data_IF_124996510608
#
_entry.id   IF_124996510608
#
_cell.length_a   1.000
_cell.length_b   1.000
_cell.length_c   1.000
_cell.angle_alpha   90.00
_cell.angle_beta   90.00
_cell.angle_gamma   90.00
#
_symmetry.space_group_name_H-M   'P 1'
#
loop_
_entity.id
_entity.type
_entity.pdbx_description
1 polymer ?
#
# COMPACT_ATOMS: atom_id res chain seq x y z
N UNK A 1 8.64 10.46 -4.44
CA UNK A 1 7.49 11.14 -4.03
C UNK A 1 8.03 10.70 -2.64
N UNK A 2 8.33 11.95 -1.69
CA UNK A 2 8.61 11.66 -0.43
C UNK A 2 7.82 11.83 0.20
N UNK A 3 7.47 10.83 1.21
CA UNK A 3 6.11 10.90 1.90
C UNK A 3 6.88 11.31 3.46
N UNK A 4 6.11 11.70 4.85
CA UNK A 4 6.62 12.17 6.29
C UNK A 4 5.64 11.86 6.53
N UNK A 5 5.00 11.01 7.38
CA UNK A 5 4.38 10.36 8.49
C UNK A 5 4.78 10.07 10.26
N UNK A 6 4.36 10.20 11.03
CA UNK A 6 4.18 9.79 12.21
C UNK A 6 4.87 8.49 12.56
N UNK A 7 5.82 7.80 12.80
CA UNK A 7 6.29 6.17 13.50
C UNK A 7 5.25 6.01 14.41
N UNK A 8 4.33 4.67 14.39
CA UNK A 8 3.58 3.81 15.39
C UNK A 8 4.60 3.29 16.69
N UNK A 9 5.72 3.45 16.08
CA UNK A 9 7.10 3.02 17.23
C UNK A 9 7.26 3.90 18.28
N UNK A 10 7.73 5.17 17.97
CA UNK A 10 8.08 6.15 19.24
C UNK A 10 7.44 7.85 18.78
N UNK A 11 6.74 7.77 18.23
CA UNK A 11 5.70 8.95 17.72
C UNK A 11 7.09 10.23 16.91
N UNK A 12 7.89 9.74 16.14
CA UNK A 12 8.79 10.67 15.84
C UNK A 12 8.39 10.70 13.69
N UNK A 13 8.97 11.87 13.41
CA UNK A 13 8.44 11.86 12.18
C UNK A 13 9.40 10.91 11.44
N UNK A 14 8.86 9.70 10.42
CA UNK A 14 9.78 8.80 9.40
C UNK A 14 9.32 9.46 8.30
N UNK A 15 9.78 8.90 7.18
CA UNK A 15 9.69 8.85 5.86
C UNK A 15 9.86 7.98 5.07
N UNK A 16 9.13 7.85 3.40
CA UNK A 16 9.79 6.70 2.67
C UNK A 16 9.96 7.80 1.33
N UNK A 17 10.78 6.91 0.62
CA UNK A 17 10.53 7.68 -1.27
C UNK A 17 9.78 6.36 -1.67
N UNK A 18 8.93 6.96 -2.27
CA UNK A 18 8.13 6.22 -3.27
C UNK A 18 8.55 6.39 -4.50
N UNK A 19 8.09 4.95 -5.50
CA UNK A 19 8.56 5.38 -6.95
C UNK A 19 7.50 4.54 -7.91
N UNK A 20 6.77 5.07 -8.95
CA UNK A 20 5.99 4.90 -9.89
C UNK A 20 6.73 4.69 -11.33
N UNK A 21 7.51 3.55 -11.70
CA UNK A 21 8.41 3.60 -13.06
C UNK A 21 7.93 2.59 -13.69
N UNK A 22 7.16 2.65 -14.99
CA UNK A 22 6.73 1.90 -16.17
C UNK A 22 7.79 0.79 -16.77
N UNK A 23 9.15 1.54 -16.61
CA UNK A 23 10.30 1.04 -17.47
C UNK A 23 11.61 1.07 -16.54
N UNK A 24 12.05 0.32 -15.41
CA UNK A 24 13.05 0.15 -14.51
C UNK A 24 13.53 -0.77 -14.48
N UNK A 25 14.52 -1.08 -15.75
CA UNK A 25 15.42 -2.14 -15.56
C UNK A 25 14.55 -3.20 -16.89
N UNK A 26 14.09 -3.23 -17.41
CA UNK A 26 13.50 -3.55 -18.44
C UNK A 26 12.03 -4.16 -17.78
N UNK A 27 11.47 -3.75 -16.47
CA UNK A 27 10.43 -4.23 -15.79
C UNK A 27 9.74 -2.86 -14.98
N UNK A 28 8.59 -2.68 -14.91
CA UNK A 28 7.50 -1.87 -13.96
C UNK A 28 7.90 -2.19 -12.80
N UNK A 29 8.16 -1.00 -12.09
CA UNK A 29 8.53 -0.91 -10.71
C UNK A 29 7.44 -0.69 -10.16
N UNK A 30 6.57 -0.73 -9.13
CA UNK A 30 5.65 -0.04 -8.60
C UNK A 30 5.61 -0.19 -6.85
N UNK A 31 6.04 0.99 -6.22
CA UNK A 31 5.95 0.38 -4.53
C UNK A 31 4.48 0.26 -4.05
N UNK A 32 4.82 0.06 -3.33
CA UNK A 32 3.92 -0.78 -1.98
C UNK A 32 3.50 0.38 -1.25
N UNK A 33 1.79 0.51 -0.72
CA UNK A 33 1.48 1.38 0.21
C UNK A 33 0.58 1.13 1.23
N UNK A 34 0.11 2.09 2.11
CA UNK A 34 -0.77 2.01 2.99
C UNK A 34 -1.42 3.60 3.07
N UNK A 35 -2.70 3.54 1.82
CA UNK A 35 -3.00 4.65 2.23
C UNK A 35 -4.76 4.31 2.89
N UNK A 36 -5.19 6.13 3.20
CA UNK A 36 -6.50 6.35 4.11
C UNK A 36 -7.58 6.56 3.11
N UNK A 37 -8.73 5.76 3.37
CA UNK A 37 -9.90 5.85 2.54
C UNK A 37 -10.92 6.25 3.94
N UNK A 38 -11.87 6.71 2.57
CA UNK A 38 -13.44 6.97 4.00
C UNK A 38 -13.82 5.66 4.68
N UNK A 39 -13.49 4.26 4.56
CA UNK A 39 -14.03 2.57 5.15
C UNK A 39 -12.28 2.56 6.20
N UNK A 40 -11.33 3.33 6.31
CA UNK A 40 -10.78 3.27 7.08
C UNK A 40 -8.64 2.61 6.10
N UNK A 41 -7.77 2.35 6.42
CA UNK A 41 -6.39 2.34 5.61
C UNK A 41 -6.79 1.07 4.89
N UNK A 42 -6.22 1.19 3.83
CA UNK A 42 -5.93 -0.28 2.68
C UNK A 42 -4.63 -0.42 2.08
N UNK A 43 -4.23 -1.41 1.80
CA UNK A 43 -2.89 -1.64 1.13
C UNK A 43 -3.11 -1.43 -0.40
N UNK A 44 -2.17 -0.99 -1.03
CA UNK A 44 -2.20 -0.54 -2.97
C UNK A 44 -0.58 -0.41 -3.46
N UNK A 45 -0.65 -0.96 -4.35
CA UNK A 45 0.60 -0.27 -5.60
C UNK A 45 0.03 0.84 -5.85
N UNK A 46 1.34 2.03 -5.77
CA UNK A 46 1.49 3.33 -6.81
C UNK A 46 1.72 3.13 -7.72
N UNK A 47 0.76 3.37 -8.98
CA UNK A 47 0.91 2.97 -10.56
C UNK A 47 1.41 4.60 -11.24
N UNK A 48 0.97 5.64 -10.71
CA UNK A 48 1.28 6.61 -11.46
C UNK A 48 1.70 7.81 -10.40
N UNK A 49 2.05 8.91 -10.50
CA UNK A 49 1.60 10.16 -10.23
C UNK A 49 1.81 11.36 -10.92
N UNK A 50 0.39 12.48 -10.68
CA UNK A 50 -0.17 13.28 -11.85
C UNK A 50 -0.76 14.26 -11.05
N UNK A 51 -0.13 15.67 -11.53
CA UNK A 51 -0.81 16.70 -10.95
C UNK A 51 -2.07 16.94 -11.60
N UNK A 52 -2.90 17.18 -11.68
CA UNK A 52 -4.13 17.97 -11.80
C UNK A 52 -4.34 19.42 -11.77
N UNK A 53 -4.92 20.35 -12.85
CA UNK A 53 -5.27 21.12 -12.69
C UNK A 53 -6.53 21.41 -12.77
N UNK A 54 -7.51 22.46 -11.66
CA UNK A 54 -9.05 22.63 -11.85
C UNK A 54 -8.69 24.31 -11.73
N UNK A 55 -9.16 24.62 -12.15
CA UNK A 55 -9.66 26.36 -12.13
C UNK A 55 -8.12 27.07 -11.50
N UNK A 56 -7.44 26.69 -11.84
CA UNK A 56 -5.85 27.30 -11.82
C UNK A 56 -5.22 27.17 -10.27
N UNK A 57 -6.11 25.84 -9.30
CA UNK A 57 -5.52 25.05 -8.49
C UNK A 57 -4.78 23.73 -8.76
N UNK A 58 -3.54 23.35 -8.19
CA UNK A 58 -2.85 22.52 -8.78
C UNK A 58 -4.07 21.17 -7.68
N UNK A 59 -3.41 19.75 -7.76
CA UNK A 59 -4.27 18.63 -6.97
C UNK A 59 -3.19 17.79 -7.46
N UNK A 60 -2.37 17.54 -6.65
CA UNK A 60 -1.46 16.15 -6.44
C UNK A 60 -2.24 15.02 -6.48
N UNK A 61 -2.46 14.08 -7.23
CA UNK A 61 -3.15 12.79 -7.36
C UNK A 61 -1.99 11.45 -7.47
N UNK A 62 -2.43 10.72 -7.02
CA UNK A 62 -1.86 9.01 -7.13
C UNK A 62 -2.51 8.22 -7.90
N UNK A 63 -2.30 7.63 -9.19
CA UNK A 63 -3.39 6.65 -9.32
C UNK A 63 -2.98 5.25 -8.67
N UNK A 64 -3.67 4.02 -7.93
CA UNK A 64 -3.59 3.12 -7.42
C UNK A 64 -4.42 2.19 -7.21
N UNK A 65 -3.47 0.95 -7.44
CA UNK A 65 -4.06 -0.44 -7.55
C UNK A 65 -4.61 -1.28 -5.95
N UNK A 66 -6.13 -1.06 -5.95
CA UNK A 66 -5.99 -1.34 -4.51
C UNK A 66 -5.94 -2.74 -4.49
N UNK A 67 -5.52 -3.19 -3.00
CA UNK A 67 -5.24 -4.85 -2.26
C UNK A 67 -6.19 -4.91 -1.41
N UNK A 68 -7.68 -4.25 -1.44
CA UNK A 68 -8.41 -4.76 -0.09
C UNK A 68 -9.97 -5.74 -1.04
N UNK A 69 -9.56 -6.75 -1.87
CA UNK A 69 -10.59 -7.69 -2.89
C UNK A 69 -10.62 -8.83 -1.46
N UNK A 70 -11.58 -8.84 -1.43
CA UNK A 70 -12.07 -9.97 -0.69
C UNK A 70 -11.16 -11.75 -0.80
N UNK A 71 -10.40 -11.97 0.49
CA UNK A 71 -9.81 -12.91 0.44
C UNK A 71 -10.65 -14.46 0.17
N UNK A 72 -10.26 -15.26 -1.12
CA UNK A 72 -11.06 -16.00 -1.43
C UNK A 72 -11.11 -17.23 -0.40
N UNK A 73 -10.09 -17.44 0.43
CA UNK A 73 -9.86 -18.18 2.20
C UNK A 73 -9.85 -17.29 2.66
N UNK A 74 -9.95 -17.80 3.87
CA UNK A 74 -9.40 -17.35 5.48
C UNK A 74 -8.31 -17.76 5.23
N UNK A 75 -7.60 -16.81 6.19
CA UNK A 75 -5.99 -17.19 6.16
C UNK A 75 -6.07 -18.61 7.21
N UNK A 76 -4.83 -19.49 7.09
CA UNK A 76 -5.09 -20.91 7.55
C UNK A 76 -4.41 -20.67 9.18
N UNK A 77 -4.54 -21.72 9.95
CA UNK A 77 -4.22 -21.67 11.08
C UNK A 77 -2.29 -21.41 11.40
N UNK A 78 -1.88 -21.40 10.32
CA UNK A 78 -0.16 -21.42 10.00
C UNK A 78 -0.13 -19.76 9.73
N UNK A 79 -0.75 -19.35 8.80
CA UNK A 79 -0.71 -18.21 8.46
C UNK A 79 -0.84 -17.00 9.55
N UNK A 80 -1.76 -17.65 10.44
CA UNK A 80 -1.87 -16.34 11.71
C UNK A 80 -1.15 -16.78 12.51
N UNK A 81 -0.45 -18.31 13.08
CA UNK A 81 0.54 -18.34 13.79
C UNK A 81 1.90 -18.00 13.57
N UNK A 82 2.39 -17.92 11.84
CA UNK A 82 3.00 -16.72 11.70
C UNK A 82 2.90 -14.93 11.40
N UNK A 83 1.88 -14.84 12.13
CA UNK A 83 1.25 -13.29 11.79
C UNK A 83 1.37 -12.90 10.38
N UNK A 84 0.93 -13.58 9.66
CA UNK A 84 0.98 -13.36 8.37
C UNK A 84 -0.44 -12.29 7.76
N UNK A 85 0.18 -10.93 7.51
CA UNK A 85 -1.28 -9.95 6.74
C UNK A 85 -1.24 -10.69 5.43
N UNK A 86 -2.11 -11.28 4.63
CA UNK A 86 -2.28 -11.32 3.77
C UNK A 86 -3.47 -9.99 2.97
N UNK A 87 -2.96 -9.67 1.88
CA UNK A 87 -3.89 -8.92 0.81
C UNK A 87 -4.19 -8.57 -0.35
N UNK A 88 -5.30 -8.84 -0.82
CA UNK A 88 -5.44 -9.58 -2.19
C UNK A 88 -5.89 -8.23 -3.44
N UNK A 89 -5.43 -8.19 -4.66
CA UNK A 89 -5.11 -7.19 -5.53
C UNK A 89 -6.69 -7.14 -5.89
N UNK A 90 -7.33 -6.25 -6.29
CA UNK A 90 -8.11 -5.93 -6.95
C UNK A 90 -8.13 -6.61 -8.55
N UNK A 91 -8.97 -6.73 -9.34
CA UNK A 91 -9.11 -6.49 -11.02
C UNK A 91 -8.02 -5.22 -11.13
N UNK A 92 -7.31 -4.98 -12.27
CA UNK A 92 -6.51 -3.89 -12.11
C UNK A 92 -7.47 -2.61 -12.61
N UNK A 93 -8.62 -3.15 -13.64
CA UNK A 93 -9.73 -2.07 -13.66
C UNK A 93 -10.42 -0.79 -12.67
N UNK A 94 -9.87 -1.73 -11.56
CA UNK A 94 -10.72 -0.87 -10.15
C UNK A 94 -9.25 -0.21 -9.89
N UNK A 95 -8.47 0.22 -10.43
CA UNK A 95 -7.69 1.19 -10.06
C UNK A 95 -8.06 2.43 -9.85
N UNK A 96 -7.71 3.36 -9.31
CA UNK A 96 -8.46 4.70 -8.98
C UNK A 96 -7.48 5.85 -8.79
N UNK A 97 -7.72 7.24 -8.84
CA UNK A 97 -7.26 7.76 -8.16
C UNK A 97 -7.74 8.31 -6.70
N UNK A 98 -6.41 8.42 -5.97
CA UNK A 98 -6.68 9.42 -4.44
C UNK A 98 -5.91 10.36 -4.47
N UNK A 99 -6.17 11.08 -3.67
CA UNK A 99 -5.38 12.79 -3.27
C UNK A 99 -3.87 12.13 -2.58
N UNK A 100 -2.66 12.56 -3.48
CA UNK A 100 -1.26 12.15 -2.44
C UNK A 100 -1.19 12.49 -1.53
N UNK A 101 -1.78 13.39 -0.75
CA UNK A 101 -2.26 13.62 1.06
C UNK A 101 -2.65 12.35 1.41
N UNK A 102 -3.39 11.94 1.14
CA UNK A 102 -3.77 10.25 1.72
C UNK A 102 -3.03 8.91 1.72
N UNK A 103 -1.96 9.11 1.18
CA UNK A 103 -0.71 7.71 1.22
C UNK A 103 -0.18 8.24 2.32
N UNK A 104 -0.82 7.11 3.66
CA UNK A 104 0.04 7.05 5.30
C UNK A 104 1.78 6.55 4.56
N UNK A 105 1.78 5.85 3.91
CA UNK A 105 3.16 5.61 4.01
C UNK A 105 3.27 4.27 2.96
N UNK A 106 4.90 4.13 2.35
CA UNK A 106 5.09 2.77 2.07
C UNK A 106 5.07 1.97 2.61
N UNK A 107 4.97 0.78 1.69
CA UNK A 107 4.48 -0.65 1.92
C UNK A 107 5.45 -1.80 1.79
N UNK A 108 5.83 -2.58 2.16
CA UNK A 108 6.81 -4.03 1.46
C UNK A 108 5.33 -5.07 0.87
N UNK A 109 5.27 -5.21 -0.54
CA UNK A 109 4.66 -6.04 -0.79
C UNK A 109 5.01 -6.88 -1.58
N UNK A 110 4.94 -8.38 -0.80
CA UNK A 110 5.81 -9.71 -1.35
C UNK A 110 4.56 -10.34 -2.18
N UNK A 111 4.84 -10.84 -3.08
CA UNK A 111 3.91 -11.62 -4.18
C UNK A 111 4.02 -12.46 -4.10
N UNK A 112 2.48 -13.74 -3.78
CA UNK A 112 2.53 -14.99 -3.59
C UNK A 112 2.96 -15.71 -5.03
N UNK A 113 3.69 -16.37 -4.71
CA UNK A 113 4.53 -17.47 -5.92
C UNK A 113 3.79 -17.88 -6.81
N UNK A 114 2.49 -18.83 -5.91
CA UNK A 114 1.25 -19.64 -6.75
C UNK A 114 0.22 -18.48 -7.12
N UNK A 115 0.39 -17.18 -6.69
CA UNK A 115 -1.15 -16.00 -7.47
C UNK A 115 -0.73 -15.07 -7.53
N UNK A 116 -0.65 -14.49 -9.05
CA UNK A 116 -0.62 -13.14 -8.54
C UNK A 116 -2.15 -12.05 -8.23
N UNK A 117 -2.49 -12.26 -7.56
CA UNK A 117 -3.85 -11.53 -6.88
C UNK A 117 -3.57 -11.66 -5.51
N UNK A 118 -2.17 -12.52 -5.18
CA UNK A 118 -2.14 -12.38 -3.52
C UNK A 118 -0.79 -12.08 -3.06
N UNK A 119 -0.73 -11.05 -1.95
CA UNK A 119 0.64 -10.12 -1.43
C UNK A 119 0.38 -10.71 0.29
N UNK A 120 1.12 -10.80 0.56
CA UNK A 120 1.46 -10.61 1.94
C UNK A 120 2.86 -9.28 1.88
N UNK A 121 1.96 -8.38 3.36
CA UNK A 121 2.52 -7.18 3.72
C UNK A 121 3.69 -7.90 4.75
N UNK A 122 4.76 -6.84 4.25
CA UNK A 122 5.93 -7.42 5.45
C UNK A 122 6.50 -6.64 6.57
N UNK A 123 6.30 -7.48 7.74
CA UNK A 123 6.21 -6.16 9.00
C UNK A 123 7.27 -7.08 9.46
N UNK A 124 7.78 -7.95 10.06
CA UNK A 124 9.47 -8.33 10.58
C UNK A 124 10.05 -7.77 10.76
N UNK A 125 10.30 -6.74 9.80
CA UNK A 125 11.82 -5.38 10.17
C UNK A 125 11.33 -3.91 9.94
N UNK A 126 9.90 -3.74 10.49
CA UNK A 126 9.29 -2.61 9.73
C UNK A 126 8.62 -2.69 11.01
N UNK A 127 8.98 -2.12 12.16
CA UNK A 127 8.21 -1.76 13.43
C UNK A 127 7.06 -0.89 13.48
N UNK A 128 7.03 0.05 12.34
CA UNK A 128 5.86 0.90 12.43
C UNK A 128 4.64 -0.41 11.98
N UNK A 129 5.05 -0.91 10.93
CA UNK A 129 3.80 -1.52 9.62
C UNK A 129 3.65 -2.52 10.86
N UNK A 130 4.10 -3.64 12.18
CA UNK A 130 3.53 -4.18 12.73
C UNK A 130 2.52 -3.50 13.55
N UNK A 131 2.37 -2.19 14.27
CA UNK A 131 1.75 -1.77 15.01
C UNK A 131 0.98 -1.23 13.94
N UNK A 132 0.49 -1.41 12.80
CA UNK A 132 -0.43 -0.46 12.40
C UNK A 132 -1.19 -1.67 11.48
N UNK A 133 -0.79 -3.33 11.33
CA UNK A 133 -1.45 -4.13 11.22
C UNK A 133 -1.98 -4.68 12.21
N UNK A 134 -1.36 -4.44 13.23
CA UNK A 134 -2.06 -4.77 14.82
C UNK A 134 -3.36 -3.76 15.15
N UNK A 135 -3.45 -2.44 14.55
CA UNK A 135 -4.82 -1.79 14.99
C UNK A 135 -5.67 -2.02 13.39
N UNK A 136 -5.08 -2.38 12.33
CA UNK A 136 -6.26 -3.10 11.64
C UNK A 136 -6.96 -4.47 11.67
N UNK A 137 -6.19 -5.27 12.46
CA UNK A 137 -6.66 -6.12 13.06
C UNK A 137 -7.68 -6.26 14.47
N UNK A 138 -7.73 -5.15 15.07
CA UNK A 138 -8.50 -4.97 16.32
C UNK A 138 -10.15 -4.43 15.87
#
# INVERSE_FOLDING_TARGET
>A
LNIYYESKVDWRTSSDILRAHPEFHDRPRYDGILYSTTKGPVFGELLCLLVSKIGGKEYPLALVHPYDAALARRPSAMDKALGFFPVRAQPRSRAGFIPVDSIIRGAVLVPDFDSSAYFLVHDLVDGDMFFRIKELRS
#
